data_IF_151315337444
#
_entry.id   IF_151315337444
#
_cell.length_a   1.000
_cell.length_b   1.000
_cell.length_c   1.000
_cell.angle_alpha   90.00
_cell.angle_beta   90.00
_cell.angle_gamma   90.00
#
_symmetry.space_group_name_H-M   'P 1'
#
loop_
_entity.id
_entity.type
_entity.pdbx_description
1 polymer ?
#
# COMPACT_ATOMS: atom_id res chain seq x y z
N UNK A 1 -16.44 -4.27 6.00
CA UNK A 1 -15.26 -3.64 5.76
C UNK A 1 -14.85 -3.56 7.08
N UNK A 2 -13.01 -3.71 7.10
CA UNK A 2 -12.36 -3.53 8.16
C UNK A 2 -12.13 -2.50 8.58
N UNK A 3 -11.94 -1.75 9.67
CA UNK A 3 -11.62 -0.43 9.67
C UNK A 3 -10.21 -0.08 9.82
N UNK A 4 -9.66 -1.37 9.17
CA UNK A 4 -7.96 -0.84 8.94
C UNK A 4 -7.65 -0.69 7.67
N UNK A 5 -8.67 -1.19 6.34
CA UNK A 5 -8.83 -1.36 5.09
C UNK A 5 -8.19 0.10 4.98
N UNK A 6 -6.80 0.24 3.81
CA UNK A 6 -6.74 1.35 3.24
C UNK A 6 -6.75 1.52 2.05
N UNK A 7 -7.06 2.45 1.26
CA UNK A 7 -7.45 2.23 -0.28
C UNK A 7 -6.06 2.42 -0.95
N UNK A 8 -5.07 1.58 -1.85
CA UNK A 8 -4.25 1.78 -2.47
C UNK A 8 -4.41 1.70 -3.70
N UNK A 9 -4.04 2.64 -4.15
CA UNK A 9 -4.01 2.98 -5.99
C UNK A 9 -3.09 1.97 -6.60
N UNK A 10 -3.60 0.95 -7.67
CA UNK A 10 -2.44 0.11 -8.70
C UNK A 10 -2.89 1.18 -10.05
N UNK A 11 -1.87 1.56 -10.47
CA UNK A 11 -1.54 2.35 -11.84
C UNK A 11 -0.98 0.99 -12.80
N UNK A 12 -1.23 0.90 -13.73
CA UNK A 12 -0.52 0.10 -14.98
C UNK A 12 0.13 1.34 -15.83
N UNK A 13 1.75 1.15 -15.85
CA UNK A 13 2.19 1.89 -16.81
C UNK A 13 3.11 1.15 -17.65
N UNK A 14 3.71 1.74 -18.89
CA UNK A 14 3.91 1.10 -19.96
C UNK A 14 5.61 1.45 -19.04
N UNK A 15 6.31 0.01 -19.77
CA UNK A 15 8.19 0.52 -19.03
C UNK A 15 8.55 1.43 -20.03
N UNK A 16 8.40 2.67 -20.24
CA UNK A 16 8.82 3.37 -21.05
C UNK A 16 9.50 5.00 -20.47
N UNK A 17 10.23 5.53 -20.63
CA UNK A 17 10.76 6.74 -20.59
C UNK A 17 9.76 7.67 -20.40
N UNK A 18 9.64 8.25 -19.51
CA UNK A 18 8.09 9.77 -19.15
C UNK A 18 6.56 9.29 -18.58
N UNK A 19 6.82 7.89 -18.64
CA UNK A 19 5.21 7.57 -17.67
C UNK A 19 5.16 7.99 -16.27
N UNK A 20 6.16 7.43 -15.71
CA UNK A 20 5.83 7.55 -14.36
C UNK A 20 6.02 9.60 -14.10
N UNK A 21 6.76 10.32 -14.73
CA UNK A 21 6.74 11.54 -14.44
C UNK A 21 5.29 12.34 -14.89
N UNK A 22 4.88 11.53 -16.26
CA UNK A 22 3.20 12.00 -16.26
C UNK A 22 2.22 11.75 -15.38
N UNK A 23 2.38 10.68 -14.60
CA UNK A 23 1.44 10.39 -13.52
C UNK A 23 1.65 10.99 -12.58
N UNK A 24 3.13 11.40 -11.64
CA UNK A 24 3.51 12.20 -10.80
C UNK A 24 3.03 13.54 -10.82
N UNK A 25 3.54 14.07 -12.26
CA UNK A 25 2.56 15.63 -12.56
C UNK A 25 1.24 15.53 -12.82
N UNK A 26 0.74 14.44 -12.93
CA UNK A 26 -0.88 14.64 -12.75
C UNK A 26 -1.30 14.91 -11.24
N UNK A 27 -0.74 14.12 -10.38
CA UNK A 27 -0.78 14.09 -9.21
C UNK A 27 -0.51 15.21 -8.33
N UNK A 28 0.79 15.77 -9.16
CA UNK A 28 1.04 17.18 -8.59
C UNK A 28 0.08 18.45 -8.68
N UNK A 29 -0.60 18.54 -10.01
CA UNK A 29 -1.39 19.44 -10.12
C UNK A 29 -2.67 18.87 -9.60
N UNK A 30 -3.15 17.95 -9.38
CA UNK A 30 -4.15 17.89 -8.40
C UNK A 30 -4.20 18.67 -6.72
N UNK A 31 -3.08 18.49 -6.97
CA UNK A 31 -2.34 18.90 -4.98
C UNK A 31 -2.64 17.30 -4.09
N UNK A 32 -2.44 16.42 -4.49
CA UNK A 32 -2.46 14.89 -3.74
C UNK A 32 -0.96 14.55 -3.66
N UNK A 33 -0.79 14.21 -2.51
CA UNK A 33 0.30 14.24 -1.54
C UNK A 33 0.39 12.89 -1.56
N UNK A 34 1.47 12.12 -2.22
CA UNK A 34 1.97 10.31 -2.19
C UNK A 34 2.14 10.42 -0.34
N UNK A 35 1.41 9.38 -0.03
CA UNK A 35 2.15 8.73 1.20
C UNK A 35 3.01 7.44 1.30
N UNK A 36 3.11 6.83 0.47
CA UNK A 36 3.79 5.53 0.32
C UNK A 36 3.67 5.06 -1.16
N UNK A 37 4.55 4.70 -1.68
CA UNK A 37 4.42 4.32 -3.12
C UNK A 37 5.43 2.89 -3.17
N UNK A 38 5.59 2.30 -4.62
CA UNK A 38 6.26 0.59 -4.78
C UNK A 38 6.13 1.45 -6.18
N UNK A 39 7.26 1.38 -6.98
CA UNK A 39 7.08 0.51 -8.58
C UNK A 39 7.34 -0.84 -8.30
N UNK A 40 6.61 -1.76 -9.14
CA UNK A 40 7.26 -2.68 -9.40
C UNK A 40 7.57 -3.20 -10.79
N UNK A 41 7.76 -3.61 -11.69
CA UNK A 41 8.46 -4.00 -13.27
C UNK A 41 8.10 -5.69 -13.68
N UNK A 42 7.75 -5.39 -14.85
CA UNK A 42 7.86 -6.30 -15.63
C UNK A 42 8.62 -6.26 -16.72
N UNK A 43 8.83 -7.30 -17.66
CA UNK A 43 9.42 -6.50 -18.94
C UNK A 43 9.13 -5.51 -19.96
N UNK A 44 7.55 -5.63 -19.95
CA UNK A 44 6.97 -4.46 -20.85
C UNK A 44 6.30 -3.56 -19.47
N UNK A 45 5.49 -3.54 -18.55
CA UNK A 45 5.01 -2.71 -17.83
C UNK A 45 5.56 -2.59 -16.08
N UNK A 46 5.18 -1.87 -16.01
CA UNK A 46 5.69 -1.77 -14.50
C UNK A 46 3.77 -1.65 -13.77
N UNK A 47 3.91 -1.77 -12.24
CA UNK A 47 2.60 -1.56 -11.71
C UNK A 47 3.13 -0.12 -10.62
N UNK A 48 2.28 0.81 -10.67
CA UNK A 48 2.87 2.07 -9.51
C UNK A 48 1.77 1.68 -8.37
N UNK A 49 1.99 1.30 -6.84
CA UNK A 49 1.27 1.35 -6.24
C UNK A 49 1.57 2.78 -5.20
N UNK A 50 0.20 3.14 -4.91
CA UNK A 50 0.33 4.27 -4.49
C UNK A 50 -0.63 4.61 -3.03
N UNK A 51 -0.68 4.63 -2.26
CA UNK A 51 -1.05 5.42 -0.78
C UNK A 51 -1.06 6.94 -1.24
N UNK A 52 -2.30 7.90 -1.20
CA UNK A 52 -2.25 8.77 -1.09
C UNK A 52 -3.19 10.12 0.15
N UNK A 53 -3.38 10.83 0.00
CA UNK A 53 -3.98 11.38 1.16
C UNK A 53 -5.42 11.75 0.80
N UNK A 54 -6.14 11.67 -0.66
CA UNK A 54 -6.93 11.41 -1.17
C UNK A 54 -7.27 10.46 -2.01
N UNK A 55 -7.72 9.15 -2.13
CA UNK A 55 -7.79 8.19 -3.36
C UNK A 55 -8.87 8.31 -3.96
N UNK A 56 -9.89 8.57 -3.57
CA UNK A 56 -10.78 9.45 -4.63
C UNK A 56 -10.68 10.34 -5.91
N UNK A 57 -10.17 11.56 -5.68
CA UNK A 57 -9.64 12.37 -6.24
C UNK A 57 -8.85 12.19 -7.28
N UNK A 58 -7.57 11.43 -6.94
CA UNK A 58 -6.34 10.79 -7.33
C UNK A 58 -6.77 9.99 -8.46
N UNK A 59 -7.56 8.74 -8.21
CA UNK A 59 -8.29 8.07 -9.02
C UNK A 59 -8.60 8.79 -9.93
N UNK A 60 -9.59 9.80 -9.62
CA UNK A 60 -10.84 10.64 -11.08
C UNK A 60 -9.67 11.68 -11.67
N UNK A 61 -8.34 11.90 -11.51
CA UNK A 61 -7.51 12.65 -12.36
C UNK A 61 -6.69 11.84 -12.51
N UNK A 62 -6.22 11.19 -12.61
CA UNK A 62 -5.65 9.57 -12.87
C UNK A 62 -6.77 9.15 -14.26
N UNK A 63 -7.48 8.24 -13.84
CA UNK A 63 -8.56 8.30 -15.13
C UNK A 63 -8.95 9.63 -16.08
N UNK A 64 -9.03 10.31 -15.84
CA UNK A 64 -9.39 11.50 -16.46
C UNK A 64 -7.93 11.83 -17.78
N UNK A 65 -6.78 11.47 -17.18
CA UNK A 65 -5.43 11.55 -17.83
C UNK A 65 -5.16 10.35 -18.94
N UNK A 66 -6.12 9.45 -18.70
CA UNK A 66 -5.88 8.21 -19.49
C UNK A 66 -5.09 6.98 -18.94
N UNK A 67 -4.98 7.29 -17.39
CA UNK A 67 -4.25 6.10 -16.85
C UNK A 67 -5.20 5.29 -16.35
N UNK A 68 -5.17 3.59 -15.96
CA UNK A 68 -5.92 2.59 -16.05
C UNK A 68 -4.97 2.54 -15.15
N UNK A 69 -6.11 2.48 -13.55
CA UNK A 69 -6.51 2.58 -11.94
C UNK A 69 -7.13 1.80 -11.48
N UNK A 70 -6.77 0.99 -10.66
CA UNK A 70 -7.61 -0.14 -9.71
C UNK A 70 -7.62 0.22 -8.27
N UNK A 71 -8.41 0.10 -7.53
CA UNK A 71 -8.16 0.26 -6.22
C UNK A 71 -8.32 -1.00 -5.28
N UNK A 72 -6.78 -1.20 -4.25
CA UNK A 72 -6.94 -2.77 -3.70
C UNK A 72 -7.47 -2.04 -2.12
N UNK A 73 -7.56 -2.52 -1.18
CA UNK A 73 -7.85 -3.11 0.36
C UNK A 73 -6.03 -3.23 0.47
N UNK A 74 -5.64 -2.62 1.24
CA UNK A 74 -4.27 -3.13 2.23
C UNK A 74 -4.70 -2.60 3.74
N UNK A 75 -3.78 -3.21 3.95
CA UNK A 75 -3.07 -3.08 5.23
C UNK A 75 -1.85 -2.50 5.66
N UNK A 76 -1.56 -1.52 6.90
CA UNK A 76 -0.64 -1.29 7.50
C UNK A 76 -0.50 -1.44 8.88
N UNK A 77 0.74 -1.95 9.23
CA UNK A 77 1.28 -2.73 10.45
C UNK A 77 2.30 -1.13 11.06
N UNK A 78 2.42 -1.24 11.97
CA UNK A 78 3.53 -0.70 12.63
C UNK A 78 4.34 -1.42 13.96
N UNK A 79 5.92 -1.55 13.47
CA UNK A 79 6.74 -2.20 13.75
C UNK A 79 7.74 -1.56 14.32
N UNK A 80 8.46 -2.14 15.07
CA UNK A 80 10.31 -1.66 15.40
C UNK A 80 10.97 -1.87 14.20
N UNK A 81 11.62 -0.86 14.33
CA UNK A 81 12.63 -0.87 13.45
C UNK A 81 13.89 -1.69 13.40
N UNK A 82 13.83 -2.70 13.33
CA UNK A 82 15.02 -3.71 13.70
C UNK A 82 14.89 -4.65 13.28
N UNK A 83 15.80 -6.19 13.57
CA UNK A 83 15.65 -7.01 12.70
C UNK A 83 15.01 -7.60 13.79
N UNK A 84 14.48 -8.83 13.10
CA UNK A 84 13.46 -9.79 12.86
C UNK A 84 12.14 -9.02 12.99
N UNK A 85 11.73 -7.99 12.93
CA UNK A 85 10.22 -7.11 13.48
C UNK A 85 9.23 -7.77 11.72
N UNK A 86 9.99 -7.89 11.33
CA UNK A 86 8.97 -7.99 9.63
C UNK A 86 8.62 -9.37 9.40
N UNK A 87 9.67 -10.39 10.20
CA UNK A 87 9.52 -11.80 10.30
C UNK A 87 8.49 -12.10 11.13
N UNK A 88 8.15 -11.43 11.80
CA UNK A 88 6.84 -11.79 13.20
C UNK A 88 5.70 -11.83 12.60
N UNK A 89 5.59 -10.43 11.72
CA UNK A 89 4.80 -10.45 10.74
C UNK A 89 4.06 -11.30 10.06
N UNK A 90 4.98 -11.88 9.20
CA UNK A 90 5.16 -12.76 8.29
C UNK A 90 5.09 -13.85 8.76
N UNK A 91 5.48 -14.46 10.01
CA UNK A 91 5.29 -15.54 10.51
C UNK A 91 3.89 -15.91 11.04
N UNK A 92 3.55 -14.85 11.81
CA UNK A 92 1.49 -14.71 12.05
C UNK A 92 0.91 -15.33 11.22
N UNK A 93 0.99 -14.59 10.09
CA UNK A 93 0.19 -15.05 8.68
C UNK A 93 1.03 -16.20 7.94
N UNK A 94 1.94 -16.42 7.94
CA UNK A 94 1.99 -17.78 7.42
C UNK A 94 1.48 -19.25 8.31
N UNK A 95 1.25 -18.71 9.57
CA UNK A 95 0.53 -19.92 10.92
C UNK A 95 -0.18 -19.99 10.36
N UNK A 96 -1.44 -18.93 9.73
CA UNK A 96 -2.88 -19.08 9.55
C UNK A 96 -3.20 -19.47 7.93
N UNK A 97 -1.86 -19.56 7.33
CA UNK A 97 -1.81 -20.27 5.52
C UNK A 97 -2.40 -18.91 5.27
N UNK A 98 -1.92 -17.49 5.01
CA UNK A 98 -2.25 -16.55 4.62
C UNK A 98 -1.19 -15.98 3.78
N UNK A 99 -1.55 -16.23 2.74
CA UNK A 99 -0.59 -15.67 1.21
C UNK A 99 -0.67 -14.11 1.43
N UNK A 100 0.80 -13.59 1.46
CA UNK A 100 1.31 -12.43 1.16
C UNK A 100 1.27 -12.04 -0.48
N UNK A 101 0.67 -10.90 -1.30
CA UNK A 101 0.32 -11.04 -2.58
C UNK A 101 1.72 -10.13 -2.75
N UNK A 102 1.43 -9.01 -2.13
CA UNK A 102 3.10 -8.29 -2.43
C UNK A 102 3.13 -7.29 -0.72
N UNK A 103 3.79 -6.74 -0.28
CA UNK A 103 4.30 -5.82 0.31
C UNK A 103 5.46 -4.65 0.29
N UNK A 104 5.43 -3.55 1.10
CA UNK A 104 5.97 -2.48 0.85
C UNK A 104 6.39 -2.11 1.83
N UNK A 105 7.38 -0.64 2.48
CA UNK A 105 7.45 -0.79 3.52
C UNK A 105 8.21 1.16 3.32
N UNK A 106 7.64 1.80 4.15
CA UNK A 106 8.72 3.32 4.43
C UNK A 106 8.85 3.08 6.14
N UNK A 107 10.19 3.81 6.40
CA UNK A 107 10.60 3.88 7.58
C UNK A 107 9.54 5.28 8.01
N UNK A 108 9.27 5.23 9.28
CA UNK A 108 9.03 6.51 9.84
C UNK A 108 9.68 7.97 10.44
N UNK A 109 9.47 8.44 11.10
CA UNK A 109 10.48 9.34 11.71
C UNK A 109 11.19 9.25 12.86
N UNK A 110 10.62 8.04 13.44
CA UNK A 110 11.21 7.72 14.38
C UNK A 110 11.72 5.94 14.57
N UNK A 111 12.54 5.20 15.43
CA UNK A 111 12.80 4.03 15.73
C UNK A 111 11.60 2.86 15.21
N UNK A 112 10.32 3.25 14.68
CA UNK A 112 9.24 2.47 13.95
C UNK A 112 9.17 2.85 12.26
N UNK A 113 9.06 1.62 12.08
CA UNK A 113 8.78 0.72 10.02
C UNK A 113 7.45 0.66 10.21
N UNK A 114 6.25 1.52 9.04
CA UNK A 114 5.16 1.17 8.38
C UNK A 114 5.44 0.17 7.41
N UNK A 115 4.85 -0.96 7.63
CA UNK A 115 4.96 -2.34 6.14
C UNK A 115 2.88 -2.23 5.77
N UNK A 116 2.85 -2.11 4.52
CA UNK A 116 1.94 -2.26 4.11
C UNK A 116 1.62 -3.59 3.39
N UNK A 117 0.69 -4.05 4.10
CA UNK A 117 0.62 -5.62 3.33
C UNK A 117 -0.87 -5.70 2.10
N UNK A 118 -0.93 -6.42 1.27
CA UNK A 118 -1.91 -7.11 0.08
C UNK A 118 -1.89 -8.61 0.72
N UNK A 119 -3.06 -8.91 1.02
CA UNK A 119 -3.28 -10.82 1.03
C UNK A 119 -4.53 -10.61 0.39
N UNK A 120 -5.44 -11.53 0.18
CA UNK A 120 -6.55 -11.77 -0.52
C UNK A 120 -7.52 -11.74 0.09
N UNK A 121 -8.45 -10.72 -0.42
CA UNK A 121 -9.60 -10.11 -0.25
C UNK A 121 -10.47 -11.11 1.42
N UNK A 122 -10.65 -12.29 0.68
CA UNK A 122 -11.17 -13.62 1.46
C UNK A 122 -10.50 -13.57 2.51
N UNK A 123 -8.89 -13.31 2.99
CA UNK A 123 -8.37 -13.27 4.10
C UNK A 123 -8.36 -12.02 4.80
N UNK A 124 -8.70 -10.71 4.23
CA UNK A 124 -8.32 -9.50 5.36
C UNK A 124 -8.46 -9.45 6.46
N UNK A 125 -9.70 -9.90 6.97
CA UNK A 125 -10.19 -9.65 8.48
C UNK A 125 -9.48 -10.83 9.12
N UNK A 126 -9.10 -12.28 8.99
CA UNK A 126 -8.41 -13.23 9.33
C UNK A 126 -7.16 -12.47 10.08
N UNK A 127 -6.56 -12.01 8.70
CA UNK A 127 -5.34 -11.71 8.40
C UNK A 127 -4.86 -10.36 9.93
N UNK A 128 -6.02 -9.60 9.64
CA UNK A 128 -5.80 -8.17 10.69
C UNK A 128 -5.69 -8.44 12.25
N UNK A 129 -6.77 -9.37 12.66
CA UNK A 129 -7.55 -10.42 13.69
C UNK A 129 -5.95 -11.24 14.37
N UNK A 130 -5.71 -12.05 13.35
CA UNK A 130 -4.33 -12.61 13.46
C UNK A 130 -3.45 -11.80 14.27
N UNK A 131 -3.22 -10.92 13.48
CA UNK A 131 -1.70 -9.68 13.80
C UNK A 131 -1.77 -8.63 15.19
N UNK A 132 -3.62 -8.99 15.21
CA UNK A 132 -4.19 -7.93 16.54
C UNK A 132 -3.95 -9.28 17.80
N UNK A 133 -4.10 -10.02 17.54
CA UNK A 133 -3.93 -11.35 18.70
C UNK A 133 -2.38 -11.32 19.07
N UNK A 134 -1.80 -11.09 17.77
CA UNK A 134 -0.35 -11.29 18.07
C UNK A 134 0.83 -10.28 18.72
N UNK A 135 -0.35 -9.32 19.11
CA UNK A 135 0.16 -8.19 19.51
C UNK A 135 1.28 -7.18 18.66
N UNK A 136 0.31 -7.47 17.07
CA UNK A 136 1.05 -6.19 16.42
C UNK A 136 0.43 -5.07 16.16
N UNK A 137 0.68 -3.79 16.25
CA UNK A 137 -0.38 -2.71 15.95
C UNK A 137 -0.73 -2.30 14.62
N UNK A 138 -1.68 -2.40 14.18
CA UNK A 138 -2.34 -2.29 13.17
C UNK A 138 -2.57 -0.36 13.20
N UNK A 139 -2.42 -0.03 11.84
CA UNK A 139 -2.18 1.52 11.37
C UNK A 139 -3.70 2.09 11.05
N UNK A 140 -4.07 2.63 12.03
CA UNK A 140 -5.40 3.42 11.40
C UNK A 140 -5.41 4.36 10.09
N UNK A 141 -6.17 3.73 8.82
CA UNK A 141 -6.29 4.43 8.02
C UNK A 141 -6.01 5.85 7.64
N UNK A 142 -6.43 6.46 8.63
CA UNK A 142 -6.60 8.18 9.14
C UNK A 142 -5.22 8.20 8.89
N UNK A 143 -4.17 7.79 9.44
CA UNK A 143 -2.98 8.31 8.99
C UNK A 143 -2.60 8.47 7.87
N UNK A 144 -3.10 8.48 6.61
CA UNK A 144 -2.44 8.01 5.62
C UNK A 144 -3.49 9.57 5.04
N UNK A 145 -4.57 9.85 5.08
CA UNK A 145 -5.25 10.64 4.62
C UNK A 145 -5.40 12.26 5.06
N UNK A 146 -4.52 12.64 5.86
CA UNK A 146 -4.40 13.78 6.19
C UNK A 146 -3.74 14.80 5.25
#
# INVERSE_FOLDING_TARGET
MSKYAVKQLSIFLENRKGRLEEVTKTLSDSKINIRALCLAESAEFGILRLVVDNPEKAKSALSTGGFTVKERDVFAVKVPDEPGSFYKVVHILAQKDINVEYTYAFVGTSSMAVLLFRVPDEFFEEAVRSLLDGGIELVDPLFFYK
#
